data_IF_526933102386
#
_entry.id   IF_526933102386
#
_cell.length_a   1.000
_cell.length_b   1.000
_cell.length_c   1.000
_cell.angle_alpha   90.00
_cell.angle_beta   90.00
_cell.angle_gamma   90.00
#
_symmetry.space_group_name_H-M   'P 1'
#
loop_
_entity.id
_entity.type
_entity.pdbx_description
1 polymer ?
#
# COMPACT_ATOMS: atom_id res chain seq x y z
N UNK A 1 17.10 16.64 -27.00
CA UNK A 1 15.74 15.76 -26.30
C UNK A 1 17.20 14.81 -25.52
N UNK A 2 17.14 15.11 -24.13
CA UNK A 2 17.61 13.96 -23.10
C UNK A 2 17.35 12.37 -24.13
N UNK A 3 18.20 11.63 -23.25
CA UNK A 3 18.03 9.79 -23.66
C UNK A 3 16.74 9.20 -22.56
N UNK A 4 16.58 10.04 -21.65
CA UNK A 4 15.07 9.88 -20.97
C UNK A 4 13.86 10.41 -21.11
N UNK A 5 13.84 10.97 -22.21
CA UNK A 5 12.86 12.18 -22.77
C UNK A 5 12.23 10.96 -23.87
N UNK A 6 13.15 10.31 -24.87
CA UNK A 6 13.28 9.48 -25.85
C UNK A 6 12.45 8.46 -25.31
N UNK A 7 13.53 7.74 -24.48
CA UNK A 7 12.82 5.83 -24.11
C UNK A 7 11.59 6.68 -23.42
N UNK A 8 10.85 7.99 -22.66
CA UNK A 8 9.42 8.07 -22.52
C UNK A 8 8.30 8.29 -23.69
N UNK A 9 8.80 8.93 -24.62
CA UNK A 9 8.12 9.11 -25.72
C UNK A 9 7.80 7.43 -26.36
N UNK A 10 9.07 6.53 -26.71
CA UNK A 10 8.80 5.22 -27.61
C UNK A 10 8.38 4.51 -26.22
N UNK A 11 8.08 4.72 -25.34
CA UNK A 11 7.47 3.93 -24.22
C UNK A 11 5.95 4.21 -24.08
N UNK A 12 5.64 5.27 -24.62
CA UNK A 12 4.57 5.90 -24.80
C UNK A 12 3.51 5.50 -26.40
N UNK A 13 4.63 5.12 -27.19
CA UNK A 13 4.50 4.72 -28.81
C UNK A 13 3.81 3.12 -29.01
N UNK A 14 4.12 2.12 -27.49
CA UNK A 14 3.68 1.02 -27.13
C UNK A 14 2.59 0.65 -27.08
N UNK A 15 1.87 -0.65 -27.76
CA UNK A 15 0.51 -1.00 -27.24
C UNK A 15 0.42 -1.71 -25.87
N UNK A 16 1.22 -2.13 -25.43
CA UNK A 16 1.79 -3.05 -24.12
C UNK A 16 1.72 -2.05 -22.97
N UNK A 17 2.51 -0.85 -22.95
CA UNK A 17 2.59 -0.08 -21.72
C UNK A 17 1.04 0.76 -21.81
N UNK A 18 0.44 0.88 -22.68
CA UNK A 18 -0.71 1.27 -22.88
C UNK A 18 -1.93 0.37 -22.06
N UNK A 19 -1.63 -0.72 -22.67
CA UNK A 19 -2.38 -1.91 -22.00
C UNK A 19 -2.49 -1.88 -20.25
N UNK A 20 -1.18 -1.89 -20.19
CA UNK A 20 -0.76 -2.09 -18.85
C UNK A 20 -0.90 -0.61 -17.87
N UNK A 21 -0.70 0.42 -18.56
CA UNK A 21 -1.72 1.40 -17.88
C UNK A 21 -3.17 1.83 -17.69
N UNK A 22 -3.71 1.10 -18.80
CA UNK A 22 -5.25 0.67 -18.33
C UNK A 22 -5.20 -0.25 -17.71
N UNK A 23 -4.87 -1.27 -17.22
CA UNK A 23 -4.88 -2.63 -15.75
C UNK A 23 -4.26 -1.49 -14.67
N UNK A 24 -3.53 -0.80 -14.60
CA UNK A 24 -3.21 -0.25 -13.60
C UNK A 24 -4.59 0.74 -13.21
N UNK A 25 -5.03 1.52 -14.01
CA UNK A 25 -6.32 2.39 -13.89
C UNK A 25 -7.56 1.35 -13.02
N UNK A 26 -7.76 0.49 -13.99
CA UNK A 26 -9.14 -0.91 -13.58
C UNK A 26 -8.50 -1.38 -12.22
N UNK A 27 -7.81 -1.57 -11.90
CA UNK A 27 -6.48 -2.58 -10.19
C UNK A 27 -6.66 -1.46 -9.27
N UNK A 28 -6.39 -0.11 -9.61
CA UNK A 28 -6.41 0.57 -8.36
C UNK A 28 -7.83 1.09 -8.18
N UNK A 29 -8.88 1.41 -9.16
CA UNK A 29 -10.59 1.60 -8.95
C UNK A 29 -10.87 0.72 -8.22
N UNK A 30 -10.19 -0.52 -8.69
CA UNK A 30 -11.35 -1.79 -7.72
C UNK A 30 -10.95 -1.57 -6.60
N UNK A 31 -9.99 -1.31 -6.29
CA UNK A 31 -9.37 -1.51 -4.73
C UNK A 31 -9.90 -0.55 -3.49
N UNK A 32 -10.08 0.78 -4.52
CA UNK A 32 -11.03 2.06 -3.41
C UNK A 32 -12.43 1.35 -3.89
N UNK A 33 -13.22 1.31 -4.92
CA UNK A 33 -14.75 0.97 -4.90
C UNK A 33 -15.49 0.27 -3.61
N UNK A 34 -14.76 -0.61 -3.56
CA UNK A 34 -15.19 -1.68 -2.09
C UNK A 34 -15.26 -1.15 -0.75
N UNK A 35 -14.22 -0.40 -0.39
CA UNK A 35 -13.68 0.69 0.64
C UNK A 35 -14.79 1.97 0.34
N UNK A 36 -15.30 2.47 -0.37
CA UNK A 36 -15.60 3.52 -0.67
C UNK A 36 -17.34 3.52 -0.52
N UNK A 37 -17.52 1.72 -0.84
CA UNK A 37 -18.82 1.73 -0.82
C UNK A 37 -19.15 1.28 0.71
N UNK A 38 -18.93 0.87 0.54
CA UNK A 38 -18.74 0.05 2.28
C UNK A 38 -19.01 1.45 3.73
N UNK A 39 -17.66 2.87 3.23
CA UNK A 39 -18.51 3.61 3.72
C UNK A 39 -19.27 4.58 3.51
N UNK A 40 -20.11 4.14 2.47
CA UNK A 40 -20.74 5.40 2.16
C UNK A 40 -22.14 4.48 2.13
N UNK A 41 -22.48 3.40 2.42
CA UNK A 41 -23.63 2.04 2.97
C UNK A 41 -23.39 2.77 4.77
N UNK A 42 -22.37 2.77 5.22
CA UNK A 42 -22.70 3.22 6.83
C UNK A 42 -22.30 2.03 7.44
N UNK A 43 -21.19 1.26 6.95
CA UNK A 43 -20.92 0.09 7.47
C UNK A 43 -19.44 0.02 7.73
N UNK A 44 -19.22 -0.80 8.98
CA UNK A 44 -17.53 -0.88 9.11
C UNK A 44 -16.30 -1.53 8.16
N UNK A 45 -15.48 -1.14 7.54
CA UNK A 45 -14.46 -1.83 6.85
C UNK A 45 -14.15 -2.34 7.06
N UNK A 46 -13.72 -3.04 8.45
CA UNK A 46 -13.15 -4.27 8.83
C UNK A 46 -13.63 -5.18 9.85
N UNK A 47 -13.30 -6.30 9.63
CA UNK A 47 -13.87 -7.34 10.57
C UNK A 47 -12.38 -7.36 11.68
N UNK A 48 -11.77 -6.51 11.95
CA UNK A 48 -10.69 -6.29 12.80
C UNK A 48 -11.20 -6.53 13.73
N UNK A 49 -10.65 -7.31 15.10
CA UNK A 49 -11.17 -6.79 16.55
C UNK A 49 -10.72 -5.06 16.86
N UNK A 50 -11.34 -4.89 17.77
CA UNK A 50 -10.78 -3.21 18.22
C UNK A 50 -9.78 -3.37 18.76
N UNK A 51 -9.11 -4.36 19.17
CA UNK A 51 -8.03 -4.38 20.19
C UNK A 51 -6.76 -4.26 19.28
N UNK A 52 -7.21 -4.21 18.04
CA UNK A 52 -5.99 -4.92 16.55
C UNK A 52 -5.80 -3.17 16.72
N UNK A 53 -4.52 -2.60 16.57
CA UNK A 53 -4.05 -1.16 16.22
C UNK A 53 -4.88 -0.81 15.43
N UNK A 54 -4.55 -1.25 14.05
CA UNK A 54 -5.55 -1.22 12.89
C UNK A 54 -6.88 -1.06 12.94
N UNK A 55 -7.57 -1.91 13.89
CA UNK A 55 -8.99 -2.35 13.92
C UNK A 55 -9.37 -0.94 14.74
N UNK A 56 -8.75 -0.48 15.70
CA UNK A 56 -8.85 -0.20 16.92
C UNK A 56 -8.61 1.67 16.06
N UNK A 57 -7.87 2.26 15.23
CA UNK A 57 -8.41 3.06 14.42
C UNK A 57 -9.19 2.94 13.16
N UNK A 58 -9.85 1.99 12.67
CA UNK A 58 -10.64 2.14 11.72
C UNK A 58 -12.47 1.98 12.90
N UNK A 59 -12.52 1.45 13.98
CA UNK A 59 -13.49 1.93 14.69
C UNK A 59 -13.63 3.39 15.10
N UNK A 60 -12.73 4.07 15.55
CA UNK A 60 -12.67 5.70 15.69
C UNK A 60 -12.97 6.06 14.48
N UNK A 61 -12.52 6.00 13.40
CA UNK A 61 -12.98 6.82 12.26
C UNK A 61 -14.15 6.18 12.00
N UNK A 62 -14.91 5.03 12.32
CA UNK A 62 -16.15 4.62 11.68
C UNK A 62 -17.26 5.50 13.03
N UNK A 63 -16.71 5.44 13.87
CA UNK A 63 -17.43 6.74 14.61
C UNK A 63 -18.07 8.13 14.61
N UNK A 64 -16.66 8.49 13.74
CA UNK A 64 -17.09 9.74 13.00
C UNK A 64 -17.96 10.28 11.97
N UNK A 65 -19.07 8.87 12.14
CA UNK A 65 -20.31 9.29 11.20
C UNK A 65 -19.97 9.92 9.94
N UNK A 66 -20.44 10.96 9.29
CA UNK A 66 -20.91 11.50 8.33
C UNK A 66 -18.75 12.18 7.50
N UNK A 67 -18.47 11.97 8.65
CA UNK A 67 -16.75 12.06 8.00
C UNK A 67 -16.20 10.86 7.21
N UNK A 68 -16.66 9.80 8.36
CA UNK A 68 -16.23 8.60 7.49
C UNK A 68 -16.95 8.02 6.02
N UNK A 69 -18.09 8.91 6.30
CA UNK A 69 -19.30 8.81 4.33
C UNK A 69 -18.34 9.80 3.66
N UNK A 70 -17.59 11.07 4.24
CA UNK A 70 -17.28 11.80 3.23
C UNK A 70 -15.62 10.72 2.43
N UNK A 71 -14.92 10.45 3.26
CA UNK A 71 -14.14 10.02 2.70
C UNK A 71 -14.48 8.50 1.70
N UNK A 72 -15.39 7.90 1.97
CA UNK A 72 -15.96 6.83 0.69
C UNK A 72 -16.49 7.58 -0.23
N UNK A 73 -17.05 9.00 -0.55
CA UNK A 73 -16.90 9.59 -1.92
C UNK A 73 -16.26 10.05 -2.51
N UNK A 74 -14.91 10.39 -1.19
CA UNK A 74 -13.63 10.51 -1.96
C UNK A 74 -13.13 9.78 -2.82
N UNK A 75 -13.22 8.43 -2.40
CA UNK A 75 -12.80 7.05 -2.80
C UNK A 75 -13.56 6.71 -4.16
N UNK A 76 -14.76 6.74 -3.99
CA UNK A 76 -16.25 6.51 -4.84
C UNK A 76 -15.60 7.50 -6.16
N UNK A 77 -15.16 8.45 -5.79
CA UNK A 77 -15.03 9.84 -7.04
C UNK A 77 -13.03 9.62 -7.77
N UNK A 78 -12.65 9.59 -6.89
CA UNK A 78 -11.26 9.19 -7.31
C UNK A 78 -11.32 7.78 -8.17
N UNK A 79 -11.93 6.97 -7.80
CA UNK A 79 -12.01 5.66 -8.70
C UNK A 79 -13.24 5.57 -10.06
N UNK A 80 -13.99 6.66 -10.19
CA UNK A 80 -14.46 6.74 -10.82
C UNK A 80 -13.55 8.25 -12.07
N UNK A 81 -12.60 8.98 -11.78
CA UNK A 81 -12.16 9.57 -12.19
C UNK A 81 -10.96 8.82 -12.79
N UNK A 82 -10.24 7.81 -12.51
CA UNK A 82 -9.51 6.85 -13.17
C UNK A 82 -9.90 6.05 -13.89
N UNK A 83 -11.23 5.97 -13.81
CA UNK A 83 -11.59 4.97 -15.29
C UNK A 83 -12.10 5.78 -16.57
N UNK A 84 -12.17 6.79 -15.99
CA UNK A 84 -12.50 7.80 -16.95
C UNK A 84 -11.01 8.50 -17.71
N UNK A 85 -10.95 8.19 -19.23
CA UNK A 85 -9.73 8.40 -19.86
C UNK A 85 -9.09 9.95 -19.89
N UNK A 86 -9.97 10.72 -19.75
CA UNK A 86 -10.03 12.37 -19.75
C UNK A 86 -9.86 12.50 -18.84
N UNK A 87 -9.90 11.94 -17.34
CA UNK A 87 -9.74 12.65 -15.71
C UNK A 87 -8.99 11.62 -15.31
N UNK A 88 -8.20 10.89 -15.88
CA UNK A 88 -7.79 9.74 -15.39
C UNK A 88 -5.78 10.33 -14.47
N UNK A 89 -5.61 11.15 -15.13
CA UNK A 89 -4.79 12.10 -13.97
C UNK A 89 -4.91 13.09 -12.84
N UNK A 90 -6.25 13.55 -12.49
CA UNK A 90 -6.87 14.01 -11.66
C UNK A 90 -7.10 12.91 -10.90
N UNK A 91 -7.67 11.83 -11.12
CA UNK A 91 -7.96 10.80 -10.49
C UNK A 91 -7.14 10.12 -9.54
N UNK A 92 -5.56 10.20 -10.41
CA UNK A 92 -4.09 9.65 -10.25
C UNK A 92 -3.55 10.41 -9.48
N UNK A 93 -3.69 11.40 -9.14
CA UNK A 93 -3.34 13.01 -8.36
C UNK A 93 -4.00 13.06 -6.76
N UNK A 94 -5.69 12.41 -7.12
CA UNK A 94 -6.08 12.21 -5.58
C UNK A 94 -6.05 10.97 -4.95
N UNK A 95 -5.77 9.93 -5.55
CA UNK A 95 -5.48 8.73 -5.65
C UNK A 95 -4.28 8.93 -4.66
N UNK A 96 -2.89 9.37 -5.12
CA UNK A 96 -1.98 9.05 -4.71
C UNK A 96 -1.39 9.28 -2.99
N UNK A 97 -1.92 10.72 -2.61
CA UNK A 97 -1.70 10.71 -1.51
C UNK A 97 -3.13 9.92 -0.79
N UNK A 98 -3.52 9.72 -1.01
CA UNK A 98 -4.84 8.73 -0.56
C UNK A 98 -3.88 7.71 0.40
N UNK A 99 -3.75 6.70 -1.11
CA UNK A 99 -2.88 5.62 -0.77
C UNK A 99 -1.74 5.41 -0.11
N UNK A 100 -0.91 7.00 -0.27
CA UNK A 100 0.07 6.69 0.45
C UNK A 100 -0.11 7.01 1.78
N UNK A 101 -1.34 7.44 2.69
CA UNK A 101 -1.63 7.71 3.86
C UNK A 101 -2.03 6.20 4.55
N UNK A 102 -2.47 5.90 3.76
CA UNK A 102 -3.28 3.96 3.60
C UNK A 102 -1.67 3.52 3.60
N UNK A 103 -0.81 3.38 3.03
CA UNK A 103 0.22 2.63 2.92
C UNK A 103 1.15 2.69 4.04
N UNK A 104 1.56 4.01 4.70
CA UNK A 104 2.03 4.48 6.09
C UNK A 104 1.23 3.93 7.27
N UNK A 105 -0.15 3.92 7.16
CA UNK A 105 -0.82 3.18 8.37
C UNK A 105 -0.52 1.63 8.10
N UNK A 106 -0.61 1.32 7.37
CA UNK A 106 -0.55 0.04 7.01
C UNK A 106 0.83 -0.47 7.84
N UNK A 107 1.82 -0.19 7.42
CA UNK A 107 3.29 0.21 8.04
C UNK A 107 3.36 0.35 9.05
N UNK A 108 2.97 1.11 9.99
CA UNK A 108 2.89 1.60 11.17
C UNK A 108 2.11 0.74 11.95
N UNK A 109 1.06 0.46 11.83
CA UNK A 109 0.08 -1.19 12.47
C UNK A 109 0.76 -2.55 12.25
N UNK A 110 1.64 -2.50 11.45
CA UNK A 110 2.11 -4.12 10.68
C UNK A 110 1.22 -4.82 10.30
N UNK A 111 0.01 -4.37 9.50
CA UNK A 111 -1.04 -5.07 9.19
C UNK A 111 -0.11 -6.18 8.06
N UNK A 112 -1.00 -7.16 7.74
CA UNK A 112 -0.87 -8.02 6.82
C UNK A 112 -1.11 -7.65 5.50
N UNK A 113 -2.00 -6.85 5.27
CA UNK A 113 -2.03 -6.45 3.77
C UNK A 113 -1.53 -5.04 3.34
N UNK A 114 -0.33 -4.77 4.00
CA UNK A 114 1.20 -4.16 3.52
C UNK A 114 1.32 -3.96 2.13
N UNK A 115 1.73 -5.30 2.01
CA UNK A 115 2.07 -5.81 0.46
C UNK A 115 1.13 -5.38 -0.33
N UNK A 116 -0.16 -5.71 -0.37
CA UNK A 116 -1.23 -4.93 -1.26
C UNK A 116 -1.14 -3.32 -1.52
N UNK A 117 -0.72 -2.64 -0.07
CA UNK A 117 -1.05 -1.38 -0.38
C UNK A 117 -0.27 -0.95 -1.08
N UNK A 118 0.75 -1.22 -0.85
CA UNK A 118 2.36 -1.23 -1.65
C UNK A 118 2.36 -0.95 -2.75
N UNK A 119 1.85 -2.38 -3.39
CA UNK A 119 1.60 -2.22 -4.66
C UNK A 119 0.68 -1.48 -5.32
N UNK A 120 -0.51 -1.10 -4.53
CA UNK A 120 -1.22 -0.08 -4.84
C UNK A 120 -0.49 1.07 -5.06
N UNK A 121 0.38 1.50 -4.03
CA UNK A 121 1.14 2.73 -4.40
C UNK A 121 2.05 3.02 -5.46
N UNK A 122 2.61 1.81 -5.44
CA UNK A 122 3.41 1.88 -6.64
C UNK A 122 2.84 1.93 -8.27
N UNK A 123 1.82 1.31 -7.70
CA UNK A 123 0.70 1.57 -9.84
C UNK A 123 0.13 3.03 -9.46
N UNK A 124 0.16 3.85 -8.32
CA UNK A 124 -0.62 5.13 -8.22
C UNK A 124 0.94 5.83 -9.06
N UNK A 125 2.28 5.90 -8.45
CA UNK A 125 3.55 6.37 -8.71
C UNK A 125 3.42 6.28 -10.54
N UNK A 126 3.46 4.90 -11.04
CA UNK A 126 3.59 4.34 -11.98
C UNK A 126 3.06 5.21 -13.33
N UNK A 127 1.10 5.66 -12.93
CA UNK A 127 0.25 6.38 -13.17
C UNK A 127 0.51 8.32 -13.29
N UNK A 128 1.54 8.17 -12.45
CA UNK A 128 1.52 9.97 -12.03
C UNK A 128 3.03 9.77 -13.05
N UNK A 129 3.70 9.12 -13.50
CA UNK A 129 5.33 8.52 -14.39
C UNK A 129 4.69 8.84 -15.63
N UNK A 130 3.48 7.97 -16.02
CA UNK A 130 3.19 8.13 -17.51
C UNK A 130 2.12 9.09 -17.97
N UNK A 131 1.78 9.88 -17.05
CA UNK A 131 1.09 11.48 -17.56
C UNK A 131 2.31 12.76 -17.05
N UNK A 132 3.74 11.98 -16.95
CA UNK A 132 4.81 13.38 -16.37
C UNK A 132 4.93 14.25 -17.14
N UNK A 133 4.38 14.50 -19.11
CA UNK A 133 4.36 15.71 -19.37
C UNK A 133 3.09 16.11 -19.05
N UNK A 134 2.50 16.09 -18.58
CA UNK A 134 1.42 16.85 -17.78
C UNK A 134 1.34 17.09 -16.35
N UNK A 135 2.02 15.86 -15.45
CA UNK A 135 2.03 16.69 -14.34
C UNK A 135 3.71 17.54 -13.91
N UNK A 136 3.71 17.44 -14.79
CA UNK A 136 5.47 18.69 -14.77
C UNK A 136 4.98 20.26 -15.00
N UNK A 137 3.27 20.64 -15.74
CA UNK A 137 2.88 21.77 -15.70
C UNK A 137 2.00 22.35 -14.51
N UNK A 138 1.97 20.85 -13.13
CA UNK A 138 1.16 21.68 -12.66
C UNK A 138 2.00 21.96 -11.14
N UNK A 139 3.11 21.20 -10.95
CA UNK A 139 4.54 21.34 -10.46
C UNK A 139 5.16 22.70 -10.49
N UNK A 140 5.16 23.37 -9.55
CA UNK A 140 5.88 24.73 -10.18
C UNK A 140 7.63 24.85 -9.62
N UNK A 141 7.98 23.72 -10.36
CA UNK A 141 9.23 23.25 -10.17
C UNK A 141 9.69 24.08 -11.60
N UNK A 142 9.47 24.49 -12.69
CA UNK A 142 9.93 25.10 -13.59
C UNK A 142 8.85 25.19 -14.86
N UNK A 143 8.75 26.95 -14.99
CA UNK A 143 8.01 27.64 -15.99
C UNK A 143 8.62 27.53 -16.90
N UNK A 144 8.59 26.52 -17.44
CA UNK A 144 8.62 26.13 -19.20
C UNK A 144 7.70 26.61 -20.23
N UNK A 145 7.68 27.37 -20.92
CA UNK A 145 7.49 28.06 -21.87
C UNK A 145 6.23 26.97 -22.42
N UNK A 146 4.63 27.04 -22.42
CA UNK A 146 4.21 26.19 -23.08
C UNK A 146 4.29 26.04 -24.12
N UNK A 147 5.39 25.18 -24.38
CA UNK A 147 5.93 25.03 -25.95
C UNK A 147 4.47 23.32 -26.29
N UNK A 148 3.70 23.50 -26.96
CA UNK A 148 2.79 22.92 -27.46
C UNK A 148 2.41 21.44 -27.00
N UNK A 149 1.54 20.96 -26.96
CA UNK A 149 0.93 19.67 -26.02
C UNK A 149 1.44 18.67 -27.44
N UNK A 150 2.81 18.09 -27.02
CA UNK A 150 3.14 17.04 -28.04
C UNK A 150 2.12 16.26 -28.51
N UNK A 151 1.65 16.25 -30.11
CA UNK A 151 0.64 15.49 -30.60
C UNK A 151 0.51 14.39 -30.28
N UNK A 152 -0.47 13.48 -29.69
CA UNK A 152 -0.64 11.98 -29.25
C UNK A 152 -0.20 11.42 -30.33
N UNK A 153 1.06 10.79 -29.64
CA UNK A 153 2.34 9.77 -31.06
C UNK A 153 1.25 8.81 -31.40
N UNK A 154 1.73 8.43 -32.72
CA UNK A 154 0.55 7.34 -33.03
C UNK A 154 1.40 6.00 -33.14
N UNK A 155 0.54 4.74 -32.65
CA UNK A 155 1.18 4.00 -31.88
C UNK A 155 1.95 3.10 -32.89
N UNK A 156 3.64 3.32 -32.47
CA UNK A 156 4.63 2.49 -33.97
C UNK A 156 4.90 1.38 -33.49
N UNK A 157 5.18 0.86 -32.57
CA UNK A 157 5.70 -0.16 -31.76
C UNK A 157 4.80 -1.38 -31.46
N UNK A 158 4.44 -2.44 -31.72
CA UNK A 158 3.37 -4.12 -30.94
C UNK A 158 4.38 -4.81 -29.99
N UNK A 159 6.39 -4.69 -30.30
CA UNK A 159 7.04 -5.28 -29.90
C UNK A 159 6.38 -5.59 -28.30
N UNK A 160 6.16 -6.88 -27.83
CA UNK A 160 6.47 -6.94 -26.26
C UNK A 160 7.98 -6.50 -25.41
N UNK A 161 8.02 -6.06 -24.67
CA UNK A 161 8.96 -5.11 -23.67
C UNK A 161 8.90 -6.14 -22.64
N UNK A 162 9.60 -7.18 -23.09
CA UNK A 162 10.11 -8.47 -21.83
C UNK A 162 10.90 -7.54 -20.58
N UNK A 163 11.76 -6.51 -20.97
CA UNK A 163 12.54 -6.39 -19.87
C UNK A 163 11.29 -4.95 -18.80
N UNK A 164 10.82 -4.77 -19.10
CA UNK A 164 10.04 -4.18 -18.18
C UNK A 164 8.56 -4.88 -17.87
N UNK A 165 8.30 -5.90 -18.15
CA UNK A 165 7.51 -6.86 -17.55
C UNK A 165 8.20 -8.16 -16.35
N UNK A 166 9.40 -8.16 -16.93
CA UNK A 166 10.55 -8.74 -16.25
C UNK A 166 10.82 -7.84 -14.80
N UNK A 167 10.76 -6.47 -14.91
CA UNK A 167 11.25 -5.18 -13.87
C UNK A 167 9.44 -5.22 -12.73
N UNK A 168 8.53 -5.39 -13.52
CA UNK A 168 7.30 -5.09 -12.84
C UNK A 168 7.07 -7.02 -12.18
N UNK A 169 7.26 -7.94 -12.42
CA UNK A 169 7.38 -9.23 -11.53
C UNK A 169 8.46 -9.08 -10.12
N UNK A 170 9.62 -8.73 -10.84
CA UNK A 170 10.87 -8.42 -9.99
C UNK A 170 10.42 -7.59 -8.48
N UNK A 171 10.01 -6.83 -8.99
CA UNK A 171 9.04 -5.19 -8.05
C UNK A 171 8.18 -6.75 -7.31
N UNK A 172 7.16 -6.85 -7.99
CA UNK A 172 6.04 -7.26 -7.19
C UNK A 172 6.71 -8.77 -6.08
N UNK A 173 7.88 -9.04 -6.38
CA UNK A 173 8.58 -10.59 -6.06
C UNK A 173 8.96 -9.55 -4.45
N UNK A 174 9.86 -8.75 -4.90
CA UNK A 174 10.88 -7.68 -3.97
C UNK A 174 9.81 -7.17 -2.81
N UNK A 175 8.79 -6.27 -3.35
CA UNK A 175 7.72 -6.41 -2.62
C UNK A 175 7.20 -7.26 -1.02
N UNK A 176 6.59 -8.40 -1.79
CA UNK A 176 6.24 -9.80 -0.97
C UNK A 176 7.53 -9.76 -0.01
N UNK A 177 8.53 -10.64 -0.47
CA UNK A 177 9.87 -10.64 -0.01
C UNK A 177 10.15 -9.59 0.94
N UNK A 178 10.44 -8.63 0.77
CA UNK A 178 10.20 -7.46 1.82
C UNK A 178 9.66 -7.52 2.86
N UNK A 179 8.28 -7.67 2.80
CA UNK A 179 7.12 -7.50 3.62
C UNK A 179 7.40 -8.65 4.40
N UNK A 180 7.50 -9.83 4.00
CA UNK A 180 8.09 -10.84 4.75
C UNK A 180 8.81 -10.83 6.25
N UNK A 181 10.27 -10.13 5.94
CA UNK A 181 10.99 -9.85 6.56
C UNK A 181 11.68 -8.69 7.15
N UNK A 182 10.56 -7.47 7.13
CA UNK A 182 10.42 -6.28 7.91
C UNK A 182 10.16 -5.99 9.22
N UNK A 183 9.46 -7.10 9.59
CA UNK A 183 9.04 -7.50 10.93
C UNK A 183 9.44 -8.78 11.51
N UNK A 184 9.87 -8.52 12.49
CA UNK A 184 10.12 -9.36 13.43
C UNK A 184 9.17 -10.05 13.67
N UNK A 185 7.29 -9.55 14.93
CA UNK A 185 6.54 -9.44 14.74
C UNK A 185 5.46 -9.03 14.18
N UNK A 186 4.42 -9.61 14.57
CA UNK A 186 3.03 -9.12 13.88
C UNK A 186 1.52 -9.41 14.89
N UNK A 187 1.05 -8.06 14.78
CA UNK A 187 -0.53 -8.84 15.41
C UNK A 187 -1.12 -10.23 15.14
N UNK A 188 -1.15 -10.21 13.72
CA UNK A 188 -2.30 -11.06 12.80
C UNK A 188 -3.41 -10.26 13.02
N UNK A 189 -4.85 -10.96 12.78
CA UNK A 189 -5.89 -10.18 12.07
C UNK A 189 -6.76 -10.45 13.32
N UNK A 190 -6.32 -11.39 14.48
CA UNK A 190 -7.24 -12.01 15.38
C UNK A 190 -6.49 -12.32 16.68
N UNK A 191 -7.15 -12.56 17.85
CA UNK A 191 -5.88 -13.28 18.99
C UNK A 191 -6.17 -14.77 18.60
N UNK A 192 -7.01 -15.48 18.06
CA UNK A 192 -6.39 -16.87 17.96
C UNK A 192 -4.84 -16.79 16.41
N UNK A 193 -5.38 -16.22 15.18
CA UNK A 193 -4.16 -15.57 14.44
C UNK A 193 -2.94 -15.27 15.17
N UNK A 194 -2.76 -14.80 15.91
CA UNK A 194 -1.56 -14.33 16.58
C UNK A 194 -0.97 -15.36 17.70
N UNK A 195 -1.71 -16.05 18.26
CA UNK A 195 -1.66 -17.50 19.23
C UNK A 195 -0.93 -18.39 18.47
N UNK A 196 -1.75 -18.95 17.20
CA UNK A 196 -1.34 -19.93 16.55
C UNK A 196 0.54 -19.95 16.02
N UNK A 197 0.16 -18.24 15.67
CA UNK A 197 1.56 -17.92 14.74
C UNK A 197 2.65 -18.22 15.89
N UNK A 198 2.00 -17.48 16.99
CA UNK A 198 3.55 -17.21 18.43
C UNK A 198 4.01 -18.72 18.92
N UNK A 199 2.93 -19.32 18.73
CA UNK A 199 3.46 -21.29 19.37
C UNK A 199 4.70 -21.94 18.10
N UNK A 200 4.70 -21.31 16.28
CA UNK A 200 5.68 -21.80 16.24
C UNK A 200 6.98 -20.91 15.88
N UNK A 201 6.74 -19.90 17.01
CA UNK A 201 8.69 -18.96 16.71
C UNK A 201 9.62 -19.88 17.80
N UNK A 202 10.76 -19.59 17.23
CA UNK A 202 11.66 -19.68 17.58
C UNK A 202 11.87 -18.79 19.31
N UNK A 203 10.97 -18.34 19.38
CA UNK A 203 11.11 -18.14 21.14
C UNK A 203 9.37 -17.17 21.10
N UNK A 204 8.69 -18.44 21.48
CA UNK A 204 7.42 -18.85 21.68
C UNK A 204 6.55 -18.21 22.92
N UNK A 205 7.64 -18.32 24.10
CA UNK A 205 6.87 -17.23 25.44
C UNK A 205 7.10 -15.88 25.13
N UNK A 206 7.94 -14.85 24.39
CA UNK A 206 8.23 -13.62 24.21
C UNK A 206 6.83 -13.25 22.90
N UNK A 207 6.67 -14.07 22.15
CA UNK A 207 5.86 -13.58 20.93
C UNK A 207 4.56 -14.29 21.26
N UNK A 208 4.17 -15.46 22.19
CA UNK A 208 2.68 -15.22 22.75
C UNK A 208 2.23 -13.89 23.64
N UNK A 209 3.40 -13.73 24.39
CA UNK A 209 3.29 -12.48 25.58
C UNK A 209 3.48 -11.15 24.62
N UNK A 210 3.76 -11.30 23.71
CA UNK A 210 3.47 -9.97 22.59
C UNK A 210 1.65 -9.52 22.29
N UNK A 211 1.20 -11.20 21.88
CA UNK A 211 -0.36 -11.51 21.71
C UNK A 211 -1.01 -11.15 22.42
N UNK A 212 -0.68 -11.56 24.33
CA UNK A 212 -1.55 -10.87 25.28
C UNK A 212 -1.45 -9.28 25.65
N UNK A 213 -0.68 -9.04 25.23
CA UNK A 213 -0.32 -7.63 25.00
C UNK A 213 -1.29 -6.56 24.04
N UNK A 214 -1.20 -7.29 23.30
CA UNK A 214 -2.19 -6.56 22.09
C UNK A 214 -3.67 -6.74 22.78
N UNK A 215 -4.29 -8.01 22.62
CA UNK A 215 -5.41 -8.50 22.53
C UNK A 215 -6.42 -8.60 23.72
N UNK A 216 -5.57 -9.13 25.13
CA UNK A 216 -5.91 -8.81 26.45
C UNK A 216 -5.50 -7.94 26.95
N UNK A 217 -4.45 -7.89 27.11
CA UNK A 217 -4.01 -6.33 28.10
C UNK A 217 -4.68 -5.04 27.19
N UNK A 218 -5.05 -4.89 26.01
CA UNK A 218 -5.39 -3.83 25.18
C UNK A 218 -3.84 -2.62 24.90
N UNK A 219 -2.77 -2.66 24.97
CA UNK A 219 -1.70 -2.06 25.22
C UNK A 219 -1.06 -1.42 23.79
N UNK A 220 -0.77 -0.23 23.78
CA UNK A 220 -0.75 0.31 22.78
C UNK A 220 1.06 -0.39 22.13
N UNK A 221 0.44 -0.38 20.70
CA UNK A 221 1.38 -1.40 20.05
C UNK A 221 2.82 -1.19 20.14
N UNK A 222 3.33 -0.03 20.28
CA UNK A 222 4.70 -0.03 20.45
C UNK A 222 5.43 -0.30 22.20
N UNK A 223 4.22 -0.18 22.98
CA UNK A 223 4.26 -0.50 24.57
C UNK A 223 4.54 -2.19 24.36
N UNK A 224 3.87 -2.79 23.61
CA UNK A 224 4.01 -4.21 23.16
C UNK A 224 5.04 -4.65 22.87
N UNK A 225 5.61 -4.00 21.61
CA UNK A 225 6.79 -4.12 21.17
C UNK A 225 8.07 -4.25 21.79
N UNK A 226 7.99 -3.01 22.92
CA UNK A 226 9.11 -2.84 23.75
C UNK A 226 9.01 -4.04 24.67
N UNK A 227 8.25 -4.33 25.42
CA UNK A 227 7.94 -5.74 26.54
C UNK A 227 8.66 -7.01 25.36
N UNK A 228 7.80 -6.76 24.00
CA UNK A 228 8.58 -8.00 23.38
C UNK A 228 10.15 -8.09 23.27
N UNK A 229 10.46 -7.17 22.71
CA UNK A 229 11.77 -7.14 22.53
C UNK A 229 13.08 -7.58 23.77
N UNK A 230 12.27 -6.80 24.96
CA UNK A 230 13.13 -6.64 26.00
C UNK A 230 13.19 -8.67 26.82
N UNK A 231 11.77 -9.15 26.08
CA UNK A 231 11.16 -10.54 26.78
C UNK A 231 12.06 -11.26 25.64
N UNK A 232 11.86 -11.50 24.41
CA UNK A 232 13.18 -12.04 23.25
C UNK A 232 14.39 -11.85 24.11
N UNK A 233 15.46 -11.25 24.20
CA UNK A 233 16.60 -10.66 24.66
C UNK A 233 16.63 -11.42 25.94
N UNK A 234 15.80 -11.51 27.21
CA UNK A 234 16.31 -12.62 27.75
C UNK A 234 16.19 -14.34 27.55
N UNK A 235 14.65 -14.22 26.79
CA UNK A 235 14.64 -16.00 26.19
C UNK A 235 15.71 -15.94 25.64
N UNK A 236 16.88 -15.56 24.74
CA UNK A 236 17.77 -15.28 23.81
C UNK A 236 19.14 -16.16 24.71
N UNK A 237 19.21 -15.58 25.63
CA UNK A 237 20.22 -15.29 26.83
C UNK A 237 20.39 -16.18 27.88
N UNK A 238 18.81 -16.69 27.88
CA UNK A 238 18.88 -18.14 28.65
C UNK A 238 19.24 -19.38 27.82
N UNK A 239 18.62 -19.49 26.49
CA UNK A 239 18.35 -20.59 25.41
C UNK A 239 20.59 -20.03 25.52
N UNK A 240 21.20 -19.25 25.05
CA UNK A 240 22.32 -19.55 24.86
C UNK A 240 23.40 -19.73 26.55
N UNK A 241 22.68 -19.83 27.73
CA UNK A 241 23.65 -20.08 28.70
C UNK A 241 23.24 -21.93 29.18
N UNK A 242 21.76 -22.12 28.32
CA UNK A 242 21.61 -23.69 28.60
C UNK A 242 22.44 -24.56 27.23
N UNK A 243 23.12 -23.76 26.37
CA UNK A 243 23.70 -24.86 25.51
C UNK A 243 25.23 -25.12 25.71
N UNK A 244 25.62 -23.65 26.36
CA UNK A 244 27.00 -23.84 27.41
C UNK A 244 26.92 -24.68 28.52
N UNK A 245 26.37 -25.48 28.84
CA UNK A 245 26.51 -26.15 30.27
C UNK A 245 25.97 -27.58 29.61
#
# INVERSE_FOLDING_TARGET
MSKLEQFYFDAKGNRWFQYFTVFCRIALALGFIPSGIVKVTGERFTALPAEHPLGHYFDALFQTGYYYTFIGIGQLLTAALLLIPRTALLGALLYFPTILNICVLAYATRFEGTRITTLMLLGSIYLLCWDYDRVKYILPFKRSNAAAYPAKKKIISNRFPFLFFGGVILTIASVIIINIFIFDIRPGNSLEECTNGCKGSNYAKSACGFCDCIYNKGKPLDSCLKEYKRAKQREMDSLKTAINK
#
